data_IF_571174871378
#
_entry.id   IF_571174871378
#
_cell.length_a   1.000
_cell.length_b   1.000
_cell.length_c   1.000
_cell.angle_alpha   90.00
_cell.angle_beta   90.00
_cell.angle_gamma   90.00
#
_symmetry.space_group_name_H-M   'P 1'
#
loop_
_entity.id
_entity.type
_entity.pdbx_description
1 polymer ?
#
# COMPACT_ATOMS: atom_id res chain seq x y z
N UNK A 1 8.85 16.23 20.36
CA UNK A 1 8.80 14.76 20.17
C UNK A 1 8.10 13.85 19.69
N UNK A 2 7.25 13.65 18.62
CA UNK A 2 6.54 12.61 18.28
C UNK A 2 6.67 11.24 18.76
N UNK A 3 5.48 10.96 18.89
CA UNK A 3 5.28 9.73 20.27
C UNK A 3 5.28 8.65 18.67
N UNK A 4 6.63 7.79 18.48
CA UNK A 4 6.06 6.83 18.06
C UNK A 4 4.55 6.08 17.74
N UNK A 5 4.45 5.26 16.95
CA UNK A 5 3.30 4.53 17.18
C UNK A 5 3.75 3.10 17.61
N UNK A 6 2.59 2.06 17.45
CA UNK A 6 1.26 1.93 16.70
C UNK A 6 0.07 3.42 16.97
N UNK A 7 -0.30 3.94 16.11
CA UNK A 7 -1.83 4.57 16.42
C UNK A 7 -3.20 4.00 15.64
N UNK A 8 -4.19 4.07 17.10
CA UNK A 8 -5.18 3.45 16.26
C UNK A 8 -6.02 3.86 15.35
N UNK A 9 -6.52 3.69 14.86
CA UNK A 9 -8.00 3.85 13.55
C UNK A 9 -8.49 5.13 14.20
N UNK A 10 -8.03 6.26 13.03
CA UNK A 10 -9.16 7.73 13.76
C UNK A 10 -10.64 7.12 13.69
N UNK A 11 -11.11 8.37 14.53
CA UNK A 11 -12.78 8.04 14.34
C UNK A 11 -13.58 7.92 13.01
N UNK A 12 -12.60 9.09 12.23
CA UNK A 12 -13.18 8.99 10.49
C UNK A 12 -12.86 8.20 10.06
N UNK A 13 -11.87 7.47 9.99
CA UNK A 13 -11.82 5.76 9.91
C UNK A 13 -13.12 5.02 9.89
N UNK A 14 -12.94 4.69 11.23
CA UNK A 14 -14.02 3.92 12.16
C UNK A 14 -15.27 4.27 11.30
N UNK A 15 -15.76 5.61 11.30
CA UNK A 15 -17.13 6.03 10.52
C UNK A 15 -17.35 5.73 9.26
N UNK A 16 -16.21 6.02 8.23
CA UNK A 16 -16.11 5.21 7.03
C UNK A 16 -16.36 4.07 6.76
N UNK A 17 -15.37 3.19 7.53
CA UNK A 17 -15.49 1.55 7.34
C UNK A 17 -16.87 0.91 8.06
N UNK A 18 -17.12 1.61 8.88
CA UNK A 18 -17.36 0.58 10.09
C UNK A 18 -17.00 -0.76 10.29
N UNK A 19 -15.89 -1.14 10.89
CA UNK A 19 -15.50 -2.07 11.41
C UNK A 19 -16.09 -3.18 11.97
N UNK A 20 -15.85 -4.39 11.71
CA UNK A 20 -16.23 -5.45 12.60
C UNK A 20 -14.68 -6.25 13.51
N UNK A 21 -13.60 -6.00 13.00
CA UNK A 21 -12.52 -6.13 13.56
C UNK A 21 -11.03 -5.54 12.68
N UNK A 22 -10.06 -4.97 13.56
CA UNK A 22 -9.19 -4.45 13.07
C UNK A 22 -7.63 -5.54 13.74
N UNK A 23 -6.23 -5.69 12.82
CA UNK A 23 -5.34 -6.41 12.90
C UNK A 23 -4.21 -5.29 12.58
N UNK A 24 -3.44 -5.35 13.46
CA UNK A 24 -2.05 -4.67 13.95
C UNK A 24 -1.71 -5.32 12.36
N UNK A 25 -0.69 -4.74 11.13
CA UNK A 25 -0.10 -5.40 10.28
C UNK A 25 1.56 -5.17 10.38
N UNK A 26 1.53 -3.70 10.73
CA UNK A 26 2.72 -2.61 10.44
C UNK A 26 3.33 -1.47 11.50
N UNK A 27 4.14 -1.01 12.22
CA UNK A 27 4.28 -0.04 12.90
C UNK A 27 5.76 0.90 12.68
N UNK A 28 5.80 0.72 10.99
CA UNK A 28 7.30 1.57 11.02
C UNK A 28 7.40 3.02 9.96
N UNK A 29 8.24 4.00 10.10
CA UNK A 29 8.93 4.60 8.93
C UNK A 29 7.71 5.72 8.88
N UNK A 30 6.61 6.35 9.71
CA UNK A 30 5.84 6.84 9.84
C UNK A 30 4.14 6.40 9.86
N UNK A 31 4.26 5.26 8.95
CA UNK A 31 3.16 4.81 9.03
C UNK A 31 3.04 3.71 9.97
N UNK A 32 1.30 3.79 10.53
CA UNK A 32 0.53 2.40 11.31
C UNK A 32 -0.15 1.77 9.85
N UNK A 33 -0.19 0.73 10.00
CA UNK A 33 -0.96 -0.23 8.60
C UNK A 33 -1.94 -1.31 9.20
N UNK A 34 -3.00 -0.84 9.60
CA UNK A 34 -4.23 -2.19 9.83
C UNK A 34 -4.74 -2.67 8.75
N UNK A 35 -4.97 -3.84 8.66
CA UNK A 35 -5.79 -4.85 8.49
C UNK A 35 -7.57 -4.71 8.92
N UNK A 36 -8.36 -4.22 8.37
CA UNK A 36 -9.50 -4.06 8.84
C UNK A 36 -10.86 -4.55 7.96
N UNK A 37 -11.34 -5.55 8.65
CA UNK A 37 -12.91 -6.26 8.42
C UNK A 37 -13.86 -5.13 8.36
N UNK A 38 -14.58 -5.67 7.39
CA UNK A 38 -16.16 -5.03 7.60
C UNK A 38 -17.13 -5.94 7.46
N UNK A 39 -18.35 -5.61 6.65
CA UNK A 39 -19.67 -7.02 6.78
C UNK A 39 -18.74 -7.58 5.47
N UNK A 40 -18.14 -6.43 4.24
CA UNK A 40 -18.63 -7.14 3.03
C UNK A 40 -16.96 -7.21 2.44
N UNK A 41 -16.27 -6.46 2.98
CA UNK A 41 -14.75 -6.90 2.39
C UNK A 41 -13.79 -6.71 3.37
N UNK A 42 -12.66 -6.65 3.23
CA UNK A 42 -11.15 -5.97 3.94
C UNK A 42 -10.44 -5.05 3.39
N UNK A 43 -10.10 -4.05 4.08
CA UNK A 43 -9.25 -3.27 3.72
C UNK A 43 -7.85 -2.81 4.31
N UNK A 44 -6.98 -2.43 3.57
CA UNK A 44 -5.71 -1.85 4.11
C UNK A 44 -5.80 -0.56 4.51
N UNK A 45 -5.69 -0.02 5.88
CA UNK A 45 -5.97 1.11 6.15
C UNK A 45 -4.28 1.69 6.99
N UNK A 46 -3.66 2.27 6.10
CA UNK A 46 -2.68 2.89 6.92
C UNK A 46 -3.12 4.81 7.22
N UNK A 47 -2.01 5.02 8.03
CA UNK A 47 -2.29 6.27 9.24
C UNK A 47 -0.81 6.24 8.96
N UNK A 48 -1.00 7.79 8.47
CA UNK A 48 0.93 8.33 8.07
C UNK A 48 1.02 9.16 9.47
N UNK A 49 2.20 9.60 9.90
CA UNK A 49 2.42 11.06 10.95
C UNK A 49 3.82 10.51 10.85
N UNK A 50 4.10 12.52 10.99
CA UNK A 50 5.96 12.89 10.70
C UNK A 50 6.84 11.89 11.62
N UNK A 51 7.72 11.61 10.96
CA UNK A 51 8.80 10.78 11.68
C UNK A 51 10.14 12.57 11.52
N UNK A 52 11.08 12.41 12.51
CA UNK A 52 11.99 13.30 12.47
C UNK A 52 12.73 13.26 10.79
N UNK A 53 13.19 12.09 10.56
CA UNK A 53 13.78 12.18 9.42
C UNK A 53 12.78 12.33 8.00
N UNK A 54 11.42 11.97 8.19
CA UNK A 54 10.88 12.15 6.84
C UNK A 54 9.32 12.68 7.44
N UNK A 55 8.97 14.09 7.49
CA UNK A 55 7.86 14.71 7.92
C UNK A 55 6.88 14.25 6.92
N UNK A 56 7.15 13.94 5.76
CA UNK A 56 6.28 14.28 4.62
C UNK A 56 5.46 12.76 4.35
N UNK A 57 5.58 11.48 5.11
CA UNK A 57 5.40 10.46 5.86
C UNK A 57 3.60 10.85 6.64
N UNK A 58 3.51 11.68 6.81
CA UNK A 58 2.04 12.39 7.57
C UNK A 58 1.40 12.50 6.25
N UNK A 59 2.00 12.88 5.01
CA UNK A 59 0.53 13.07 3.90
C UNK A 59 0.95 11.79 3.39
N UNK A 60 1.64 11.08 3.53
CA UNK A 60 1.82 9.82 2.19
C UNK A 60 0.60 8.71 1.57
N UNK A 61 -0.17 8.52 3.18
CA UNK A 61 -1.55 8.06 2.61
C UNK A 61 -2.75 8.33 2.29
N UNK A 62 -2.90 9.60 2.06
CA UNK A 62 -4.05 10.35 0.86
C UNK A 62 -3.48 10.62 -0.41
N UNK A 63 -2.24 10.39 -0.38
CA UNK A 63 -1.65 11.00 -2.00
C UNK A 63 -1.85 9.55 -2.16
N UNK A 64 -1.42 8.81 -1.65
CA UNK A 64 -1.36 7.40 -2.30
C UNK A 64 -2.91 6.70 -2.96
N UNK A 65 -4.01 7.53 -1.94
CA UNK A 65 -5.46 7.49 -2.00
C UNK A 65 -6.02 7.66 -3.24
N UNK A 66 -5.67 9.10 -3.69
CA UNK A 66 -6.02 10.31 -4.64
C UNK A 66 -5.57 9.57 -6.10
N UNK A 67 -4.05 9.03 -5.65
CA UNK A 67 -3.65 8.33 -6.69
C UNK A 67 -4.45 7.05 -7.28
N UNK A 68 -4.92 6.01 -6.30
CA UNK A 68 -5.72 4.83 -6.86
C UNK A 68 -7.34 5.21 -7.13
N UNK A 69 -7.69 6.52 -6.46
CA UNK A 69 -8.70 6.87 -7.17
C UNK A 69 -9.13 7.27 -8.31
N UNK A 70 -7.87 7.52 -9.40
CA UNK A 70 -7.37 7.70 -10.90
C UNK A 70 -7.35 6.74 -11.56
N UNK A 71 -6.67 5.14 -10.91
CA UNK A 71 -6.48 4.11 -11.60
C UNK A 71 -7.59 3.19 -11.56
N UNK A 72 -8.17 2.89 -10.63
CA UNK A 72 -9.14 2.08 -10.36
C UNK A 72 -10.81 2.59 -9.97
N UNK A 73 -11.87 2.00 -10.34
CA UNK A 73 -12.89 2.18 -9.87
C UNK A 73 -13.42 1.71 -8.60
N UNK A 74 -12.42 0.73 -7.92
CA UNK A 74 -12.65 0.47 -6.32
C UNK A 74 -12.69 1.19 -5.12
N UNK A 75 -13.46 0.78 -4.02
CA UNK A 75 -13.62 2.11 -3.13
C UNK A 75 -12.30 2.57 -2.41
N UNK A 76 -12.08 3.49 -2.05
CA UNK A 76 -10.92 4.06 -1.59
C UNK A 76 -11.87 5.52 -0.85
N UNK A 77 -11.06 5.13 0.26
CA UNK A 77 -11.23 6.24 1.68
C UNK A 77 -10.31 6.80 2.02
N UNK A 78 -10.13 8.15 2.26
CA UNK A 78 -8.92 8.85 3.09
C UNK A 78 -9.88 10.03 4.08
N UNK A 79 -8.56 10.39 4.95
CA UNK A 79 -9.05 11.46 5.77
C UNK A 79 -7.80 12.15 6.67
N UNK A 80 -8.61 12.96 7.07
CA UNK A 80 -7.06 13.63 8.14
C UNK A 80 -7.11 13.15 9.63
N UNK A 81 -6.31 13.64 10.15
CA UNK A 81 -6.20 13.21 11.50
C UNK A 81 -5.49 14.20 12.54
N UNK A 82 -5.19 14.20 13.67
CA UNK A 82 -4.37 15.31 14.69
C UNK A 82 -2.95 14.95 13.82
N UNK A 83 -2.29 13.99 13.73
CA UNK A 83 -0.69 14.12 13.25
C UNK A 83 -0.76 14.23 11.77
N UNK A 84 -1.46 14.15 10.69
CA UNK A 84 -1.27 13.76 9.25
C UNK A 84 -2.57 13.38 8.67
N UNK A 85 -2.78 12.10 7.31
CA UNK A 85 -3.68 11.63 6.95
C UNK A 85 -3.57 10.15 7.40
N UNK A 86 -5.13 9.90 6.84
CA UNK A 86 -5.37 8.42 6.77
C UNK A 86 -6.04 7.97 5.46
N UNK A 87 -5.76 6.59 4.67
CA UNK A 87 -5.90 6.39 3.52
C UNK A 87 -6.53 4.69 3.96
N UNK A 88 -7.50 4.43 3.20
CA UNK A 88 -7.71 3.07 2.92
C UNK A 88 -8.02 2.57 1.51
N UNK A 89 -7.80 1.55 1.56
CA UNK A 89 -7.94 0.94 -0.36
C UNK A 89 -7.94 -0.47 0.67
N UNK A 90 -8.74 -1.74 -0.92
CA UNK A 90 -8.94 -2.92 -0.61
C UNK A 90 -7.79 -3.46 -0.42
N UNK A 91 -8.11 -4.61 0.52
CA UNK A 91 -6.57 -5.63 1.09
C UNK A 91 -6.46 -6.18 -0.40
N UNK A 92 -4.96 -6.55 -0.59
CA UNK A 92 -5.19 -7.54 -1.71
C UNK A 92 -4.21 -8.91 -1.18
N UNK A 93 -5.51 -9.81 -1.33
CA UNK A 93 -4.80 -10.95 -0.85
C UNK A 93 -3.73 -12.02 -2.00
N UNK A 94 -2.98 -12.60 -1.20
CA UNK A 94 -1.77 -12.77 -1.69
C UNK A 94 -0.03 -12.66 -0.88
N UNK A 95 0.59 -13.33 -1.50
CA UNK A 95 2.18 -12.66 -1.04
C UNK A 95 2.55 -11.64 -1.55
N UNK A 96 3.89 -11.20 -1.09
CA UNK A 96 4.73 -10.34 -1.49
C UNK A 96 5.57 -10.98 -2.17
N UNK A 97 6.79 -10.09 -3.72
CA UNK A 97 7.51 -10.88 -4.39
C UNK A 97 8.53 -11.23 -3.29
N UNK A 98 8.62 -9.58 -2.54
CA UNK A 98 9.66 -10.38 -1.32
C UNK A 98 9.54 -11.68 0.15
N UNK A 99 8.22 -12.07 -0.15
CA UNK A 99 8.11 -13.00 0.71
C UNK A 99 7.84 -14.70 0.12
N UNK A 100 7.42 -14.17 -1.38
CA UNK A 100 7.88 -15.56 -1.70
C UNK A 100 9.17 -15.74 -2.96
N UNK A 101 9.69 -14.78 -3.08
CA UNK A 101 11.49 -15.44 -3.31
C UNK A 101 12.24 -15.30 -1.94
N UNK A 102 12.09 -15.18 -0.90
CA UNK A 102 12.44 -15.27 0.44
C UNK A 102 13.82 -16.49 0.53
N UNK A 103 13.49 -17.80 -0.17
CA UNK A 103 14.68 -18.85 -0.39
C UNK A 103 15.04 -19.03 -1.75
N UNK A 104 15.12 -17.42 -2.37
CA UNK A 104 16.31 -17.51 -3.46
C UNK A 104 16.89 -16.18 -3.08
N UNK A 105 17.42 -15.59 -1.42
CA UNK A 105 17.84 -14.70 -0.39
C UNK A 105 18.12 -15.23 0.25
N UNK A 106 18.07 -16.45 0.89
CA UNK A 106 19.09 -17.51 2.36
C UNK A 106 19.79 -18.52 1.86
N UNK A 107 21.26 -18.47 1.69
CA UNK A 107 22.26 -19.48 1.58
C UNK A 107 22.70 -19.60 0.73
N UNK A 108 24.23 -19.93 0.25
CA UNK A 108 24.90 -20.41 -0.61
C UNK A 108 24.43 -20.62 -1.86
N UNK A 109 23.29 -21.47 -2.18
CA UNK A 109 23.20 -22.06 -3.50
C UNK A 109 21.57 -21.45 -3.83
N UNK A 110 21.30 -19.93 -4.18
CA UNK A 110 20.40 -19.83 -4.57
C UNK A 110 19.97 -19.86 -6.00
N UNK A 111 18.83 -21.11 -5.70
CA UNK A 111 17.38 -21.51 -7.09
C UNK A 111 17.63 -20.21 -7.92
N UNK A 112 17.18 -20.39 -9.24
CA UNK A 112 16.78 -18.43 -9.90
C UNK A 112 15.43 -18.30 -9.43
N UNK A 113 15.05 -17.37 -9.23
CA UNK A 113 13.84 -17.01 -9.47
C UNK A 113 12.79 -17.33 -10.76
N UNK A 114 11.61 -17.80 -10.36
CA UNK A 114 10.78 -18.07 -11.59
C UNK A 114 10.49 -17.02 -12.29
N UNK A 115 11.03 -17.38 -13.78
CA UNK A 115 10.79 -16.17 -14.96
C UNK A 115 9.19 -15.50 -14.70
N UNK A 116 7.89 -16.79 -14.52
CA UNK A 116 6.68 -16.04 -14.75
C UNK A 116 6.26 -15.29 -13.88
N UNK A 117 6.81 -15.40 -12.41
CA UNK A 117 7.18 -14.42 -11.35
C UNK A 117 7.04 -12.95 -11.72
N UNK A 118 8.06 -12.74 -12.51
CA UNK A 118 8.90 -12.10 -12.96
C UNK A 118 7.90 -10.88 -14.37
N UNK A 119 7.25 -11.97 -15.09
CA UNK A 119 6.60 -11.72 -16.04
C UNK A 119 5.63 -10.76 -15.64
N UNK A 120 4.58 -11.67 -14.78
CA UNK A 120 3.51 -10.98 -13.84
C UNK A 120 3.76 -9.85 -13.32
N UNK A 121 5.05 -9.48 -12.48
CA UNK A 121 5.62 -8.03 -12.29
C UNK A 121 5.34 -7.08 -13.35
N UNK A 122 6.23 -7.00 -14.42
CA UNK A 122 6.73 -6.52 -15.45
C UNK A 122 5.22 -6.50 -15.73
N UNK A 123 3.92 -7.28 -16.15
CA UNK A 123 2.89 -7.07 -16.69
C UNK A 123 1.82 -5.87 -15.75
N UNK A 124 2.35 -5.61 -14.67
CA UNK A 124 1.57 -4.80 -13.74
C UNK A 124 2.32 -3.53 -14.03
N UNK A 125 3.35 -3.43 -13.89
CA UNK A 125 4.21 -2.34 -14.01
C UNK A 125 4.00 -1.58 -15.71
N UNK A 126 3.75 -2.68 -16.45
CA UNK A 126 3.38 -2.32 -18.15
C UNK A 126 1.93 -1.67 -17.99
N UNK A 127 0.76 -1.92 -17.00
CA UNK A 127 -0.41 -1.90 -16.94
C UNK A 127 -1.00 -0.46 -16.46
N UNK A 128 0.41 -0.18 -14.99
CA UNK A 128 0.60 0.96 -14.47
C UNK A 128 0.81 2.54 -15.48
N UNK A 129 2.15 1.88 -16.35
CA UNK A 129 2.56 2.75 -17.79
C UNK A 129 1.53 2.93 -18.75
N UNK A 130 1.27 2.42 -18.64
CA UNK A 130 -0.35 2.83 -19.40
C UNK A 130 -0.98 3.97 -19.94
N UNK A 131 -1.35 3.79 -18.29
CA UNK A 131 -2.09 4.84 -17.55
C UNK A 131 -1.47 6.24 -17.18
N UNK A 132 -0.09 6.19 -17.92
CA UNK A 132 0.97 7.39 -17.86
C UNK A 132 1.21 7.71 -16.20
N UNK A 133 1.36 6.81 -15.58
CA UNK A 133 1.70 6.64 -14.36
C UNK A 133 3.29 5.65 -14.04
N UNK A 134 3.91 6.39 -13.12
CA UNK A 134 5.37 5.85 -12.64
C UNK A 134 5.35 5.81 -11.37
N UNK A 135 5.67 4.43 -10.79
CA UNK A 135 5.68 4.17 -9.27
C UNK A 135 6.14 4.63 -8.51
N UNK A 136 7.63 5.28 -8.62
CA UNK A 136 8.38 5.91 -7.81
C UNK A 136 9.34 5.51 -6.79
N UNK A 137 8.81 3.88 -6.76
CA UNK A 137 9.54 3.13 -5.67
C UNK A 137 9.50 1.41 -5.76
N UNK A 138 9.87 1.15 -6.92
CA UNK A 138 9.63 -0.40 -6.88
C UNK A 138 10.12 -1.31 -6.42
N UNK A 139 9.66 -1.79 -5.72
CA UNK A 139 10.64 -2.99 -4.81
C UNK A 139 9.88 -4.21 -4.53
N UNK A 140 10.58 -5.33 -4.03
CA UNK A 140 9.65 -6.91 -4.11
C UNK A 140 9.00 -6.41 -3.48
N UNK A 141 8.77 -6.42 -2.12
CA UNK A 141 7.68 -5.48 -0.90
C UNK A 141 6.32 -5.34 -1.66
N UNK A 142 6.39 -4.16 -2.41
CA UNK A 142 5.53 -3.35 -2.96
C UNK A 142 4.33 -4.08 -4.41
N UNK A 143 4.96 -5.44 -4.66
CA UNK A 143 4.02 -6.53 -5.56
C UNK A 143 3.65 -7.55 -4.95
N UNK A 144 1.99 -7.61 -4.29
CA UNK A 144 1.67 -8.87 -3.85
C UNK A 144 1.01 -9.40 -5.09
N UNK A 145 1.04 -10.68 -5.08
CA UNK A 145 0.97 -11.73 -5.99
C UNK A 145 -0.12 -12.79 -5.48
N UNK A 146 -1.10 -12.54 -6.10
CA UNK A 146 -2.28 -13.27 -6.51
C UNK A 146 -2.53 -14.92 -6.89
N UNK A 147 -3.53 -15.42 -7.33
CA UNK A 147 -3.41 -16.74 -8.20
C UNK A 147 -4.32 -15.78 -9.54
N UNK A 148 -4.82 -14.54 -9.41
CA UNK A 148 -4.94 -14.35 -10.44
C UNK A 148 -4.28 -13.14 -11.20
N UNK A 149 -3.25 -12.40 -10.09
CA UNK A 149 -2.78 -11.13 -10.91
C UNK A 149 -1.83 -10.76 -9.92
N UNK A 150 -0.83 -10.17 -10.05
CA UNK A 150 0.06 -9.13 -9.61
C UNK A 150 -0.85 -7.56 -9.34
N UNK A 151 -1.06 -7.29 -8.24
CA UNK A 151 -1.07 -5.80 -7.75
C UNK A 151 0.06 -4.79 -7.25
N UNK A 152 0.00 -3.54 -7.67
CA UNK A 152 0.92 -2.66 -7.35
C UNK A 152 0.41 -2.01 -5.81
N UNK A 153 0.92 -1.51 -4.91
CA UNK A 153 0.71 -1.27 -3.92
C UNK A 153 1.40 -0.01 -3.46
N UNK A 154 1.51 0.84 -2.30
CA UNK A 154 2.82 1.91 -1.87
C UNK A 154 2.62 2.76 -3.10
N UNK A 155 1.72 2.97 -3.63
CA UNK A 155 1.61 4.34 -5.17
C UNK A 155 1.74 5.88 -4.28
N UNK A 156 2.30 6.19 -3.40
CA UNK A 156 2.77 7.68 -2.57
C UNK A 156 3.77 8.09 -2.85
N UNK A 157 4.79 7.41 -3.84
CA UNK A 157 5.70 8.06 -4.57
C UNK A 157 5.55 7.99 -6.09
N UNK A 158 4.38 7.75 -6.44
CA UNK A 158 3.91 7.56 -7.71
C UNK A 158 3.99 9.06 -8.51
N UNK A 159 4.57 8.99 -10.27
CA UNK A 159 4.61 10.38 -10.80
C UNK A 159 3.33 9.79 -11.88
N UNK A 160 3.11 11.57 -12.19
CA UNK A 160 2.32 10.97 -13.75
C UNK A 160 0.77 11.05 -13.21
N UNK A 161 0.03 10.66 -14.85
CA UNK A 161 -1.57 10.87 -13.98
C UNK A 161 -1.40 11.60 -15.87
N UNK A 162 -3.05 12.21 -16.25
CA UNK A 162 -3.49 13.13 -17.07
C UNK A 162 -2.85 14.10 -16.15
N UNK A 163 -2.35 15.26 -16.17
CA UNK A 163 -1.97 16.62 -15.58
C UNK A 163 -3.46 17.27 -15.48
N UNK A 164 -3.88 18.68 -14.86
CA UNK A 164 -5.08 19.30 -15.03
C UNK A 164 -5.21 19.69 -16.55
N UNK A 165 -6.19 19.47 -17.07
CA UNK A 165 -6.30 20.03 -18.38
C UNK A 165 -7.01 21.57 -17.66
#
# INVERSE_FOLDING_TARGET
>A
MSQPGPYELPDSAVNALNPLSQRLIMNRRGTTLWEVRTPDKFFAVKIGYPTEAHQWTALAPAREISILRQLTPEPHFSGTWGRGTWGAQPWRFGNSLYDRWEHHRAGPDYPEPDLRDAAQCTAALAALHRKRWVHGDIQPAHLIMSSERTFLIDLALAQGGAGPR
#
